data_IF_851503088810
#
_entry.id   IF_851503088810
#
_cell.length_a   1.000
_cell.length_b   1.000
_cell.length_c   1.000
_cell.angle_alpha   90.00
_cell.angle_beta   90.00
_cell.angle_gamma   90.00
#
_symmetry.space_group_name_H-M   'P 1'
#
loop_
_entity.id
_entity.type
_entity.pdbx_description
1 polymer ?
#
# COMPACT_ATOMS: atom_id res chain seq x y z
N UNK A 1 -4.85 -10.06 19.50
CA UNK A 1 -3.61 -10.42 19.50
C UNK A 1 -3.32 -10.06 17.93
N UNK A 2 -3.79 -11.10 16.77
CA UNK A 2 -3.88 -10.77 15.48
C UNK A 2 -4.36 -9.51 14.62
N UNK A 3 -5.54 -9.31 15.32
CA UNK A 3 -5.43 -7.91 15.00
C UNK A 3 -4.48 -6.73 15.86
N UNK A 4 -3.96 -6.35 16.30
CA UNK A 4 -2.95 -5.65 16.76
C UNK A 4 -1.70 -6.02 15.86
N UNK A 5 -1.18 -7.31 15.33
CA UNK A 5 -0.13 -7.56 14.96
C UNK A 5 -0.58 -7.30 13.21
N UNK A 6 -1.96 -7.17 12.80
CA UNK A 6 -2.20 -6.30 11.67
C UNK A 6 -2.28 -5.21 11.20
N UNK A 7 -2.67 -4.28 12.59
CA UNK A 7 -2.27 -3.14 12.73
C UNK A 7 -0.95 -2.30 12.52
N UNK A 8 -0.38 -3.06 13.09
CA UNK A 8 1.04 -3.03 13.01
C UNK A 8 1.87 -3.17 11.77
N UNK A 9 1.72 -4.01 11.06
CA UNK A 9 2.29 -4.28 9.79
C UNK A 9 1.30 -3.34 8.99
N UNK A 10 0.18 -2.56 9.13
CA UNK A 10 -0.67 -2.13 8.24
C UNK A 10 0.34 -0.29 8.92
N UNK A 11 0.36 -0.02 9.91
CA UNK A 11 0.85 1.33 10.14
C UNK A 11 2.67 1.27 9.46
N UNK A 12 3.25 -0.01 9.80
CA UNK A 12 4.52 -0.01 9.07
C UNK A 12 4.74 0.52 7.71
N UNK A 13 3.62 -0.21 7.10
CA UNK A 13 3.69 0.08 5.47
C UNK A 13 3.38 0.97 5.10
N UNK A 14 2.18 1.81 5.92
CA UNK A 14 1.51 3.53 5.36
C UNK A 14 2.75 4.30 5.51
N UNK A 15 3.63 3.74 6.77
CA UNK A 15 5.07 4.79 6.83
C UNK A 15 6.25 4.49 5.66
N UNK A 16 6.54 3.31 5.75
CA UNK A 16 7.05 3.02 4.41
C UNK A 16 6.86 3.27 2.69
N UNK A 17 5.37 3.46 2.59
CA UNK A 17 4.81 4.63 1.57
C UNK A 17 5.09 5.82 1.58
N UNK A 18 4.83 6.30 2.23
CA UNK A 18 5.34 7.46 2.94
C UNK A 18 6.52 7.69 2.43
N UNK A 19 7.48 7.44 2.91
CA UNK A 19 8.70 7.52 3.30
C UNK A 19 9.14 7.13 1.43
N UNK A 20 8.97 5.62 1.02
CA UNK A 20 9.37 5.52 -0.48
C UNK A 20 8.84 6.53 -1.59
N UNK A 21 7.75 7.37 -1.46
CA UNK A 21 7.04 8.46 -2.43
C UNK A 21 7.68 9.64 -1.99
N UNK A 22 8.00 9.72 -1.07
CA UNK A 22 8.65 11.18 -0.74
C UNK A 22 9.94 10.82 -0.80
N UNK A 23 10.86 9.56 -0.84
CA UNK A 23 12.31 9.52 -1.50
C UNK A 23 12.04 9.45 -2.80
N UNK A 24 10.85 9.28 -3.71
CA UNK A 24 10.72 9.27 -4.64
C UNK A 24 10.84 10.86 -5.73
N UNK A 25 11.93 10.97 -5.77
CA UNK A 25 11.87 12.61 -6.51
C UNK A 25 10.69 12.77 -7.44
N UNK A 26 10.35 13.82 -7.15
CA UNK A 26 8.52 14.64 -8.09
C UNK A 26 9.27 14.87 -9.17
N UNK A 27 10.40 14.23 -10.03
CA UNK A 27 11.04 15.05 -11.08
C UNK A 27 11.49 13.66 -11.61
N UNK A 28 10.75 13.09 -13.04
CA UNK A 28 11.41 12.02 -14.12
C UNK A 28 10.00 11.13 -14.42
N UNK A 29 9.37 10.85 -14.05
CA UNK A 29 8.38 9.56 -14.70
C UNK A 29 7.28 9.90 -15.69
N UNK A 30 7.47 11.41 -16.61
CA UNK A 30 6.37 12.24 -17.21
C UNK A 30 6.08 11.57 -18.64
N UNK A 31 5.99 12.35 -19.56
CA UNK A 31 5.47 11.19 -21.08
C UNK A 31 6.99 10.88 -21.48
N UNK A 32 8.06 11.28 -21.23
CA UNK A 32 9.00 10.56 -21.29
C UNK A 32 9.44 9.15 -21.39
N UNK A 33 8.87 8.56 -20.75
CA UNK A 33 8.28 6.90 -20.71
C UNK A 33 7.98 6.25 -21.93
N UNK A 34 6.89 6.98 -22.08
CA UNK A 34 5.96 6.52 -23.45
C UNK A 34 5.88 6.42 -24.75
N UNK A 35 7.17 7.07 -24.98
CA UNK A 35 8.08 7.33 -26.25
C UNK A 35 8.79 6.58 -27.08
N UNK A 36 8.81 4.82 -26.43
CA UNK A 36 8.96 3.41 -26.78
C UNK A 36 10.81 3.72 -27.22
N UNK A 37 11.55 4.36 -27.15
CA UNK A 37 12.81 4.33 -28.07
C UNK A 37 14.22 4.72 -27.32
N UNK A 38 13.64 4.38 -25.80
CA UNK A 38 15.21 4.55 -24.67
C UNK A 38 15.42 3.53 -23.97
N UNK A 39 14.55 1.93 -24.86
CA UNK A 39 14.42 0.77 -24.14
C UNK A 39 15.61 -0.24 -24.90
N UNK A 40 16.86 0.29 -25.96
CA UNK A 40 17.91 -0.31 -26.24
C UNK A 40 19.24 -0.01 -26.07
N UNK A 41 19.29 0.41 -24.73
CA UNK A 41 21.20 0.47 -24.33
C UNK A 41 21.19 0.79 -23.12
N UNK A 42 20.04 0.46 -22.34
CA UNK A 42 20.47 0.48 -20.58
C UNK A 42 20.30 -0.73 -19.69
N UNK A 43 21.38 -1.27 -18.68
CA UNK A 43 21.53 -2.57 -18.05
C UNK A 43 20.53 -2.04 -16.59
N UNK A 44 20.35 -0.88 -16.78
CA UNK A 44 19.23 -0.40 -15.80
C UNK A 44 18.25 -0.41 -15.52
N UNK A 45 17.49 -0.74 -16.70
CA UNK A 45 15.59 -1.10 -17.30
C UNK A 45 15.26 -2.42 -16.07
N UNK A 46 15.95 -3.13 -16.11
CA UNK A 46 14.97 -4.31 -15.06
C UNK A 46 15.57 -4.15 -13.38
N UNK A 47 15.77 -2.90 -13.12
CA UNK A 47 15.99 -2.22 -11.93
C UNK A 47 14.82 -1.82 -11.64
N UNK A 48 14.75 -0.50 -12.10
CA UNK A 48 13.35 0.18 -12.35
C UNK A 48 12.17 -0.48 -12.72
N UNK A 49 11.72 -1.34 -13.72
CA UNK A 49 10.98 -2.12 -13.56
C UNK A 49 10.25 -3.01 -12.94
N UNK A 50 11.78 -3.35 -11.72
CA UNK A 50 11.44 -4.23 -10.12
C UNK A 50 10.59 -3.26 -9.28
N UNK A 51 11.20 -2.05 -9.09
CA UNK A 51 11.15 -1.22 -8.27
C UNK A 51 9.33 -0.62 -8.26
N UNK A 52 9.09 -0.72 -9.43
CA UNK A 52 7.81 -0.14 -9.90
C UNK A 52 7.11 -0.94 -9.55
N UNK A 53 7.09 -2.57 -10.04
CA UNK A 53 6.69 -3.70 -9.40
C UNK A 53 6.21 -3.60 -7.96
N UNK A 54 7.22 -3.21 -7.07
CA UNK A 54 7.48 -3.46 -5.76
C UNK A 54 6.64 -2.21 -4.96
N UNK A 55 6.56 -0.91 -5.36
CA UNK A 55 5.68 -0.30 -5.43
C UNK A 55 4.17 -0.46 -5.69
N UNK A 56 3.66 -0.64 -6.41
CA UNK A 56 2.53 -1.25 -7.21
C UNK A 56 2.08 -2.59 -6.30
N UNK A 57 2.84 -3.49 -5.77
CA UNK A 57 2.26 -4.67 -4.90
C UNK A 57 2.13 -3.71 -3.43
N UNK A 58 3.02 -3.00 -2.84
CA UNK A 58 2.95 -2.30 -1.49
C UNK A 58 1.66 -1.94 -1.27
N UNK A 59 1.15 -0.82 -2.58
CA UNK A 59 0.21 0.30 -2.76
C UNK A 59 -1.07 -0.95 -2.50
N UNK A 60 -1.41 -1.77 -3.49
CA UNK A 60 -2.13 -2.58 -3.19
C UNK A 60 -2.44 -3.36 -1.93
N UNK A 61 -1.45 -4.19 -1.45
CA UNK A 61 -1.49 -4.36 0.00
C UNK A 61 -1.91 -3.31 0.40
N UNK A 62 -1.29 -2.29 0.91
CA UNK A 62 -1.62 -1.12 2.12
C UNK A 62 -3.19 -0.49 1.24
N UNK A 63 -3.89 -0.36 0.36
CA UNK A 63 -4.94 -0.20 0.34
C UNK A 63 -6.24 -1.21 0.57
N UNK A 64 -5.57 -2.38 0.43
CA UNK A 64 -6.35 -3.99 0.65
C UNK A 64 -6.76 -4.12 2.11
N UNK A 65 -5.28 -3.62 2.90
CA UNK A 65 -5.65 -3.97 4.31
C UNK A 65 -6.45 -2.54 4.77
N UNK A 66 -6.37 -1.09 4.64
CA UNK A 66 -7.16 -0.03 4.90
C UNK A 66 -8.31 -0.49 4.69
N UNK A 67 -8.84 -1.05 3.79
CA UNK A 67 -10.52 -1.42 3.41
C UNK A 67 -10.64 -2.40 4.40
N UNK A 68 -10.25 -3.41 4.39
CA UNK A 68 -10.73 -4.29 5.99
C UNK A 68 -10.67 -3.94 7.04
N UNK A 69 -9.51 -3.20 7.60
CA UNK A 69 -9.59 -1.96 8.99
C UNK A 69 -11.22 -1.09 8.83
N UNK A 70 -10.77 -0.59 7.82
CA UNK A 70 -12.48 0.44 7.47
C UNK A 70 -13.37 -0.03 7.49
N UNK A 71 -14.10 -1.23 6.83
CA UNK A 71 -15.36 -2.06 7.07
C UNK A 71 -14.91 -2.75 8.56
N UNK A 72 -14.45 -2.81 9.09
CA UNK A 72 -14.54 -3.11 10.43
C UNK A 72 -14.71 -4.87 10.67
N UNK A 73 -14.50 -5.34 9.74
CA UNK A 73 -14.55 -6.90 9.86
C UNK A 73 -13.45 -7.70 10.40
N UNK A 74 -12.71 -7.02 10.99
CA UNK A 74 -12.12 -7.71 11.89
C UNK A 74 -12.18 -7.63 13.26
N UNK A 75 -13.04 -6.49 13.60
CA UNK A 75 -13.62 -5.63 15.33
C UNK A 75 -14.87 -6.55 15.02
N UNK A 76 -15.08 -7.53 16.48
CA UNK A 76 -16.49 -8.12 16.87
C UNK A 76 -17.40 -6.97 16.84
N UNK A 77 -18.52 -7.10 16.69
CA UNK A 77 -19.57 -6.42 16.99
C UNK A 77 -19.99 -6.70 18.05
N UNK A 78 -19.81 -5.70 18.98
CA UNK A 78 -20.34 -5.39 20.34
C UNK A 78 -21.77 -5.35 19.87
N UNK A 79 -22.42 -6.34 19.87
CA UNK A 79 -23.91 -6.39 20.07
C UNK A 79 -24.43 -6.03 21.55
N UNK A 80 -25.24 -4.66 21.26
CA UNK A 80 -25.69 -3.93 22.57
C UNK A 80 -26.27 -5.43 23.35
N UNK A 81 -25.94 -5.36 24.58
CA UNK A 81 -27.06 -6.23 25.76
C UNK A 81 -28.52 -5.76 25.32
N UNK A 82 -29.09 -7.19 25.00
CA UNK A 82 -30.75 -6.94 24.84
C UNK A 82 -30.97 -6.36 25.99
N UNK A 83 -32.35 -5.36 25.44
CA UNK A 83 -32.91 -4.60 26.70
C UNK A 83 -33.54 -5.52 27.34
N UNK A 84 -33.61 -5.63 28.37
CA UNK A 84 -34.30 -6.49 29.12
C UNK A 84 -35.43 -5.83 30.10
N UNK A 85 -36.08 -5.34 30.14
CA UNK A 85 -36.66 -4.41 30.35
C UNK A 85 -38.22 -4.10 29.76
N UNK A 86 -39.26 -4.85 29.96
CA UNK A 86 -40.35 -5.67 31.11
C UNK A 86 -38.89 -5.48 32.98
#
# INVERSE_FOLDING_TARGET
MLETVLQVIWTASAIGLILLVLLHSPKGDGLGGIGGQAQMFTSTKSAETALNRATWVLFITFISLTVVFSAGWLTPVVTAPPITGQ
#
